data_IF_128655786803
#
_entry.id   IF_128655786803
#
_cell.length_a   1.000
_cell.length_b   1.000
_cell.length_c   1.000
_cell.angle_alpha   90.00
_cell.angle_beta   90.00
_cell.angle_gamma   90.00
#
_symmetry.space_group_name_H-M   'P 1'
#
loop_
_entity.id
_entity.type
_entity.pdbx_description
1 polymer ?
#
# COMPACT_ATOMS: atom_id res chain seq x y z
N UNK A 1 2.80 24.01 -0.80
CA UNK A 1 4.03 23.36 0.15
C UNK A 1 4.94 21.78 0.06
N UNK A 2 6.52 22.01 0.87
CA UNK A 2 6.94 21.06 0.44
C UNK A 2 6.45 19.90 1.44
N UNK A 3 5.60 20.47 2.47
CA UNK A 3 5.35 19.16 3.86
C UNK A 3 4.12 18.82 2.76
N UNK A 4 3.30 19.44 1.90
CA UNK A 4 2.29 18.30 1.53
C UNK A 4 2.41 17.71 0.67
N UNK A 5 3.31 18.00 -0.51
CA UNK A 5 3.73 17.20 -1.45
C UNK A 5 4.26 16.01 -0.97
N UNK A 6 4.54 16.10 0.35
CA UNK A 6 5.58 14.83 0.67
C UNK A 6 4.45 14.26 1.92
N UNK A 7 3.24 14.46 2.30
CA UNK A 7 2.36 13.85 2.89
C UNK A 7 1.33 13.30 2.12
N UNK A 8 1.19 13.43 0.84
CA UNK A 8 0.42 13.19 -0.60
C UNK A 8 1.80 12.31 -0.86
N UNK A 9 2.90 11.69 -1.11
CA UNK A 9 3.33 10.56 -1.54
C UNK A 9 3.51 9.74 -0.53
N UNK A 10 3.54 9.85 0.50
CA UNK A 10 3.61 8.90 1.53
C UNK A 10 2.34 8.50 2.02
N UNK A 11 1.29 9.47 1.59
CA UNK A 11 -0.32 8.47 1.99
C UNK A 11 -0.51 7.48 0.48
N UNK A 12 0.20 8.10 -0.49
CA UNK A 12 0.21 7.37 -1.74
C UNK A 12 0.88 5.69 -1.87
N UNK A 13 2.14 5.41 -1.03
CA UNK A 13 2.79 4.57 -1.08
C UNK A 13 2.05 3.93 0.02
N UNK A 14 1.78 4.49 1.07
CA UNK A 14 0.98 3.38 2.22
C UNK A 14 -0.25 2.90 1.70
N UNK A 15 -1.17 3.58 0.86
CA UNK A 15 -2.32 2.82 0.13
C UNK A 15 -1.71 1.74 -0.49
N UNK A 16 -0.77 2.50 -1.48
CA UNK A 16 -0.13 0.83 -2.92
C UNK A 16 0.21 -0.23 -1.91
N UNK A 17 1.61 0.27 -0.74
CA UNK A 17 1.66 -1.60 -0.08
C UNK A 17 0.56 -2.18 0.88
N UNK A 18 -0.81 -1.53 0.91
CA UNK A 18 -1.42 -1.95 1.86
C UNK A 18 -2.51 -3.14 1.05
N UNK A 19 -2.24 -2.33 -0.67
CA UNK A 19 -2.63 -3.29 -1.44
C UNK A 19 -2.08 -4.29 -2.05
N UNK A 20 -0.69 -4.03 -1.82
CA UNK A 20 -0.08 -5.26 -2.30
C UNK A 20 0.18 -6.22 -1.47
N UNK A 21 0.40 -5.81 -0.20
CA UNK A 21 -0.02 -6.65 0.84
C UNK A 21 -1.11 -7.93 0.92
N UNK A 22 -2.28 -7.42 1.03
CA UNK A 22 -3.27 -7.41 0.54
C UNK A 22 -3.91 -8.99 -0.39
N UNK A 23 -3.13 -8.30 -1.64
CA UNK A 23 -3.48 -9.54 -2.82
C UNK A 23 -2.18 -10.58 -2.48
N UNK A 24 -0.84 -10.54 -1.81
CA UNK A 24 -0.03 -11.54 -1.34
C UNK A 24 -0.60 -12.28 -0.42
N UNK A 25 -1.58 -11.99 0.37
CA UNK A 25 -2.29 -12.36 1.40
C UNK A 25 -3.67 -13.18 0.91
N UNK A 26 -4.40 -12.92 0.08
CA UNK A 26 -5.16 -13.59 -0.75
C UNK A 26 -4.93 -14.78 -1.51
N UNK A 27 -3.29 -15.01 -2.41
CA UNK A 27 -3.07 -15.82 -2.71
C UNK A 27 -2.16 -17.20 -1.82
N UNK A 28 -1.83 -16.64 -0.40
CA UNK A 28 -1.53 -17.91 0.26
C UNK A 28 -2.46 -18.19 1.05
N UNK A 29 -3.35 -17.32 1.51
CA UNK A 29 -4.55 -18.31 2.08
C UNK A 29 -5.16 -19.19 0.88
N UNK A 30 -5.46 -18.74 -0.34
CA UNK A 30 -5.78 -19.61 -1.22
C UNK A 30 -5.46 -20.76 -1.59
N UNK A 31 -3.99 -20.80 -1.59
CA UNK A 31 -3.31 -21.74 -1.73
C UNK A 31 -3.13 -22.52 -0.80
N UNK A 32 -3.72 -22.08 0.44
CA UNK A 32 -3.82 -22.98 1.76
C UNK A 32 -5.21 -23.75 1.63
#
# INVERSE_FOLDING_TARGET
>A
SRADVTSAGLIVLAWTTAAQMAGIVRLVRADA
#
